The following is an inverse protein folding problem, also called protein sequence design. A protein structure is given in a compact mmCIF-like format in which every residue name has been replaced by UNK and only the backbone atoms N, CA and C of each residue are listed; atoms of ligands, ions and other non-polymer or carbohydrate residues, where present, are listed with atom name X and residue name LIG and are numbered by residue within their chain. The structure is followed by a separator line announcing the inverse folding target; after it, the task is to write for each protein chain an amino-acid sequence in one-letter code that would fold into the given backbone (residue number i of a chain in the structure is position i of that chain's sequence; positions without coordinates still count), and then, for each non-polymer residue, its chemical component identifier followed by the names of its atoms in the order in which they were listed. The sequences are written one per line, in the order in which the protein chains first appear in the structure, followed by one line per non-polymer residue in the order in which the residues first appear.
data_IF_841797857576
#
_entry.id   IF_841797857576
#
_cell.length_a   1.000
_cell.length_b   1.000
_cell.length_c   1.000
_cell.angle_alpha   90.00
_cell.angle_beta   90.00
_cell.angle_gamma   90.00
#
_symmetry.space_group_name_H-M   'P 1'
#
loop_
_entity.id
_entity.type
_entity.pdbx_description
1 polymer ?
#
# COMPACT_ATOMS: atom_id res chain seq x y z
N UNK A 1 -44.14 13.57 15.92
CA UNK A 1 -42.93 13.30 14.80
C UNK A 1 -41.97 12.76 15.77
N UNK A 2 -41.46 11.19 15.53
CA UNK A 2 -40.39 10.58 16.17
C UNK A 2 -39.21 11.83 15.62
N UNK A 3 -38.38 11.69 16.91
CA UNK A 3 -37.10 12.48 16.54
C UNK A 3 -35.92 11.58 15.29
N UNK A 4 -36.42 10.42 15.59
CA UNK A 4 -35.69 10.03 13.91
C UNK A 4 -36.16 10.47 12.67
N UNK A 5 -37.26 11.07 12.41
CA UNK A 5 -37.85 11.43 11.02
C UNK A 5 -37.56 13.04 11.03
N UNK A 6 -37.47 14.45 12.61
CA UNK A 6 -36.93 15.13 12.26
C UNK A 6 -35.30 14.92 11.98
N UNK A 7 -34.59 14.59 11.80
CA UNK A 7 -32.95 14.08 12.04
C UNK A 7 -33.18 13.89 10.54
N UNK A 8 -33.89 12.81 9.74
CA UNK A 8 -33.44 12.49 8.29
C UNK A 8 -34.00 13.47 7.63
N UNK A 9 -35.38 14.55 8.18
CA UNK A 9 -35.83 15.55 6.98
C UNK A 9 -34.84 16.96 7.50
N UNK A 10 -34.03 17.40 8.23
CA UNK A 10 -33.06 18.48 9.00
C UNK A 10 -32.02 17.63 7.82
N UNK A 11 -31.82 15.90 7.78
CA UNK A 11 -30.18 15.89 6.75
C UNK A 11 -30.76 16.30 5.36
N UNK A 12 -31.87 16.04 4.99
CA UNK A 12 -32.29 16.03 3.98
C UNK A 12 -32.58 17.65 3.14
N UNK A 13 -32.97 18.15 4.09
CA UNK A 13 -32.91 19.71 3.66
C UNK A 13 -31.50 20.47 3.82
N UNK A 14 -30.53 19.67 5.09
CA UNK A 14 -29.32 19.88 4.11
C UNK A 14 -28.66 19.84 3.28
N UNK A 15 -28.71 18.30 2.60
CA UNK A 15 -27.98 18.17 1.68
C UNK A 15 -28.67 18.60 0.34
N UNK A 16 -29.57 19.04 0.24
CA UNK A 16 -30.74 19.81 -0.64
C UNK A 16 -30.28 21.32 -0.57
N UNK A 17 -29.81 21.93 0.27
CA UNK A 17 -29.54 23.66 0.47
C UNK A 17 -28.10 23.59 0.30
N UNK A 18 -27.33 22.80 0.84
CA UNK A 18 -26.27 22.90 1.71
C UNK A 18 -24.72 22.24 0.37
N UNK A 19 -25.65 20.97 -0.25
CA UNK A 19 -24.94 20.14 -0.98
C UNK A 19 -23.74 20.41 -2.20
N UNK A 20 -24.39 21.47 -2.67
CA UNK A 20 -23.16 22.24 -3.50
C UNK A 20 -22.18 22.44 -2.89
N UNK A 21 -22.25 23.06 -1.60
CA UNK A 21 -21.04 23.57 -0.57
C UNK A 21 -20.44 22.09 -0.44
N UNK A 22 -21.02 21.47 0.42
CA UNK A 22 -20.33 20.31 0.40
C UNK A 22 -19.62 19.93 -0.58
N UNK A 23 -19.79 19.61 -2.16
CA UNK A 23 -19.42 19.17 -3.26
C UNK A 23 -17.98 20.07 -3.43
N UNK A 24 -17.83 21.33 -3.17
CA UNK A 24 -16.85 22.18 -3.30
C UNK A 24 -15.71 21.86 -2.54
N UNK A 25 -16.51 21.86 -1.34
CA UNK A 25 -15.34 21.71 0.05
C UNK A 25 -14.80 20.50 -0.11
N UNK A 26 -15.55 19.13 -0.99
CA UNK A 26 -14.41 17.80 -0.55
C UNK A 26 -13.37 18.01 -2.68
N UNK A 27 -13.98 18.77 -3.62
CA UNK A 27 -13.46 19.04 -4.66
C UNK A 27 -12.44 20.21 -3.89
N UNK A 28 -12.62 20.93 -3.53
CA UNK A 28 -11.16 21.79 -2.94
C UNK A 28 -10.24 20.96 -2.06
N UNK A 29 -10.60 20.29 -0.98
CA UNK A 29 -10.01 19.36 -0.25
C UNK A 29 -9.27 18.03 -1.13
N UNK A 30 -9.59 17.83 -1.94
CA UNK A 30 -8.56 16.67 -3.00
C UNK A 30 -7.88 17.36 -4.11
N UNK A 31 -8.02 19.23 -4.18
CA UNK A 31 -7.58 19.56 -5.04
C UNK A 31 -6.39 19.91 -4.25
N UNK A 32 -7.10 20.82 -3.05
CA UNK A 32 -5.57 21.45 -2.25
C UNK A 32 -4.56 19.87 -1.49
N UNK A 33 -5.13 18.81 -1.73
CA UNK A 33 -4.62 17.49 -0.46
C UNK A 33 -3.93 16.91 -1.97
N UNK A 34 -4.03 17.08 -2.81
CA UNK A 34 -3.15 16.36 -3.85
C UNK A 34 -2.27 17.87 -4.35
N UNK A 35 -2.30 18.86 -3.67
CA UNK A 35 -1.01 19.74 -4.57
C UNK A 35 -0.38 19.95 -3.00
N UNK A 36 -0.95 19.51 -2.07
CA UNK A 36 0.12 19.27 -0.83
C UNK A 36 0.53 17.95 -0.79
N UNK A 37 0.20 16.96 -1.58
CA UNK A 37 1.10 15.40 -1.95
C UNK A 37 2.23 15.54 -2.39
N UNK A 38 1.93 16.78 -3.65
CA UNK A 38 2.88 17.22 -4.76
C UNK A 38 4.47 17.70 -4.04
N UNK A 39 4.46 18.31 -2.40
CA UNK A 39 5.23 18.70 -2.01
C UNK A 39 6.11 17.05 -1.66
N UNK A 40 7.41 16.67 -2.54
CA UNK A 40 7.83 15.56 -1.56
C UNK A 40 8.20 14.86 0.13
N UNK A 41 8.27 16.02 0.73
CA UNK A 41 8.52 16.08 2.36
C UNK A 41 7.24 15.52 2.96
N UNK A 42 5.86 16.18 2.22
CA UNK A 42 4.34 15.84 2.67
C UNK A 42 3.76 14.65 2.19
N UNK A 43 4.22 14.06 1.48
CA UNK A 43 4.17 12.57 0.60
C UNK A 43 4.88 11.65 1.08
N UNK A 44 6.00 11.80 1.85
CA UNK A 44 7.04 11.17 2.28
C UNK A 44 6.20 10.66 3.91
N UNK A 45 5.73 11.92 4.39
CA UNK A 45 5.29 11.78 5.73
C UNK A 45 3.94 11.08 5.97
N UNK A 46 2.73 11.57 4.99
CA UNK A 46 1.81 10.56 4.38
C UNK A 46 1.68 9.18 4.40
N UNK A 47 2.70 8.76 3.61
CA UNK A 47 3.39 7.45 2.66
C UNK A 47 4.05 6.64 3.97
N UNK A 48 5.14 7.40 4.67
CA UNK A 48 5.13 6.69 6.16
C UNK A 48 3.80 6.48 7.45
N UNK A 49 2.94 6.78 7.68
CA UNK A 49 1.93 7.21 8.17
C UNK A 49 0.69 6.34 7.77
N UNK A 50 0.54 5.82 6.32
CA UNK A 50 -0.23 4.46 6.13
C UNK A 50 0.99 3.80 6.26
N UNK A 51 2.21 3.35 6.04
CA UNK A 51 2.46 2.32 6.03
C UNK A 51 2.86 1.68 7.26
N UNK A 52 2.66 2.97 8.72
CA UNK A 52 2.35 2.52 10.20
C UNK A 52 1.34 2.21 10.79
N UNK A 53 -0.15 2.50 9.60
CA UNK A 53 -1.13 2.07 10.17
C UNK A 53 -1.62 1.01 10.70
N UNK A 54 -1.93 0.13 11.66
CA UNK A 54 -2.53 -1.01 12.08
C UNK A 54 -2.68 -2.31 11.32
N UNK A 55 -4.07 -1.73 10.30
CA UNK A 55 -4.71 -2.34 9.44
C UNK A 55 -4.09 -2.06 7.70
N UNK A 56 -4.12 -0.44 7.58
CA UNK A 56 -3.47 -0.55 6.51
C UNK A 56 -2.32 -0.97 5.20
N UNK A 57 -1.30 -0.44 6.90
CA UNK A 57 0.01 -0.83 6.28
C UNK A 57 0.36 -2.19 5.75
N UNK A 58 0.22 -3.14 6.83
CA UNK A 58 0.80 -4.66 6.36
C UNK A 58 -0.26 -4.63 4.83
N UNK A 59 -1.05 -4.33 4.81
CA UNK A 59 -1.92 -4.69 3.08
C UNK A 59 -1.04 -3.64 2.07
N UNK A 60 -1.03 -2.59 2.60
CA UNK A 60 -0.49 -1.65 1.27
C UNK A 60 1.55 -2.56 1.06
N UNK A 61 1.82 -2.58 1.95
CA UNK A 61 3.45 -3.03 2.23
C UNK A 61 3.37 -4.62 1.41
N UNK A 62 2.18 -5.79 1.65
CA UNK A 62 2.11 -6.63 1.27
C UNK A 62 2.02 -6.74 -0.58
N UNK A 63 1.33 -5.47 -1.08
CA UNK A 63 0.93 -5.52 -2.44
C UNK A 63 2.01 -4.64 -3.16
N UNK A 64 2.59 -4.29 -2.79
CA UNK A 64 3.61 -3.23 -2.98
C UNK A 64 5.02 -3.97 -3.09
N UNK A 65 5.09 -4.64 -2.48
CA UNK A 65 6.18 -5.72 -2.56
C UNK A 65 6.18 -6.84 -3.05
N UNK A 66 4.73 -7.32 -3.44
CA UNK A 66 4.29 -8.35 -4.49
C UNK A 66 4.62 -8.00 -5.35
N UNK A 67 4.30 -6.89 -6.32
CA UNK A 67 4.55 -6.06 -7.38
C UNK A 67 5.96 -5.88 -7.47
N UNK A 68 6.67 -5.40 -6.80
CA UNK A 68 8.38 -5.12 -6.72
C UNK A 68 8.72 -6.50 -7.23
N UNK A 69 8.84 -7.65 -6.16
CA UNK A 69 9.26 -8.64 -6.32
C UNK A 69 8.80 -9.34 -7.97
N UNK A 70 7.48 -9.27 -8.12
CA UNK A 70 6.88 -9.82 -9.18
C UNK A 70 7.84 -8.92 -10.45
N UNK A 71 8.19 -7.30 -10.25
CA UNK A 71 8.22 -6.80 -11.10
C UNK A 71 10.24 -7.22 -11.98
N UNK A 72 11.07 -7.61 -10.74
CA UNK A 72 12.06 -7.94 -10.32
C UNK A 72 12.37 -9.46 -11.11
N UNK A 73 11.54 -10.24 -10.33
CA UNK A 73 11.39 -12.23 -11.01
C UNK A 73 11.35 -11.95 -12.98
N UNK A 74 10.76 -11.16 -13.43
CA UNK A 74 10.14 -10.72 -14.76
C UNK A 74 11.74 -10.02 -15.10
N UNK A 75 11.98 -9.53 -14.94
CA UNK A 75 13.54 -8.59 -15.25
C UNK A 75 14.71 -9.75 -15.42
N UNK A 76 14.93 -10.37 -13.75
CA UNK A 76 15.97 -11.15 -14.07
C UNK A 76 15.63 -12.00 -14.56
N UNK A 77 14.82 -12.44 -14.51
CA UNK A 77 14.42 -14.28 -15.60
C UNK A 77 15.10 -13.92 -17.03
N UNK A 78 14.64 -12.43 -17.70
CA UNK A 78 15.18 -11.82 -18.56
C UNK A 78 16.34 -12.09 -19.33
N UNK A 79 17.50 -12.55 -17.91
CA UNK A 79 18.72 -11.74 -18.10
C UNK A 79 19.24 -10.38 -18.17
N UNK A 80 18.45 -9.42 -17.68
CA UNK A 80 18.47 -7.96 -17.61
C UNK A 80 19.30 -7.88 -16.01
N UNK A 81 20.52 -6.95 -16.50
CA UNK A 81 21.51 -6.39 -15.65
C UNK A 81 20.63 -6.35 -14.10
N UNK A 82 20.75 -6.45 -12.65
CA UNK A 82 20.18 -6.72 -11.61
C UNK A 82 19.89 -5.13 -11.30
N UNK A 83 20.65 -4.10 -11.99
CA UNK A 83 20.14 -2.79 -11.78
C UNK A 83 19.50 -1.92 -12.39
N UNK A 84 19.23 -2.72 -13.67
CA UNK A 84 18.23 -2.31 -14.86
C UNK A 84 17.11 -2.68 -13.78
N UNK A 85 17.26 -4.09 -13.43
CA UNK A 85 15.98 -4.77 -12.80
C UNK A 85 15.33 -4.39 -11.78
N UNK A 86 16.14 -3.26 -10.96
CA UNK A 86 15.68 -2.67 -9.83
C UNK A 86 14.95 -1.28 -10.02
N UNK A 87 15.73 -0.40 -11.40
CA UNK A 87 15.47 0.94 -11.20
C UNK A 87 13.89 0.71 -11.62
N UNK A 88 14.21 -0.62 -12.63
CA UNK A 88 12.36 -0.78 -13.79
C UNK A 88 11.64 -1.15 -12.10
N UNK A 89 11.75 -1.87 -11.65
CA UNK A 89 10.78 -2.54 -10.13
C UNK A 89 10.81 -1.39 -9.44
N UNK A 90 11.72 -0.60 -9.65
CA UNK A 90 11.54 0.95 -8.22
C UNK A 90 10.31 1.84 -9.22
N UNK A 91 10.15 1.34 -10.34
CA UNK A 91 8.94 2.36 -10.71
C UNK A 91 6.93 1.74 -11.15
N UNK A 92 7.29 0.88 -10.70
CA UNK A 92 6.21 0.06 -10.07
C UNK A 92 5.44 0.42 -8.66
N UNK A 93 6.28 0.61 -7.81
CA UNK A 93 5.97 1.12 -6.66
C UNK A 93 5.58 2.56 -6.35
N UNK A 94 4.21 2.38 -6.22
CA UNK A 94 3.44 3.44 -5.65
C UNK A 94 4.04 4.51 -4.17
N UNK A 95 4.49 3.74 -2.97
CA UNK A 95 5.17 4.23 -1.75
C UNK A 95 6.03 5.47 -2.38
N UNK A 96 6.92 6.64 -1.51
CA UNK A 96 7.63 7.23 -1.76
C UNK A 96 8.48 6.74 -0.65
N UNK A 97 8.28 6.04 0.37
CA UNK A 97 9.14 5.50 0.88
C UNK A 97 9.95 4.21 0.59
N UNK A 98 9.03 2.84 0.27
CA UNK A 98 9.32 2.20 -0.42
C UNK A 98 10.59 2.88 -1.63
N UNK A 99 10.23 3.74 -2.55
CA UNK A 99 11.03 4.17 -3.71
C UNK A 99 11.84 4.81 -3.06
N UNK A 100 12.21 5.56 -2.22
CA UNK A 100 13.53 5.91 -1.31
C UNK A 100 14.42 4.89 -1.12
N UNK A 101 13.81 3.63 -0.69
CA UNK A 101 14.47 2.50 0.14
C UNK A 101 15.06 1.74 -1.22
N UNK A 102 14.69 1.59 -1.90
CA UNK A 102 15.45 1.17 -3.66
C UNK A 102 16.42 2.08 -3.99
N UNK A 103 16.07 3.51 -4.17
CA UNK A 103 17.16 4.18 -4.82
C UNK A 103 18.57 3.86 -3.40
N UNK A 104 18.31 4.10 -1.87
CA UNK A 104 19.63 3.83 -1.25
C UNK A 104 20.09 2.07 -1.52
N UNK A 105 19.33 1.17 -2.20
CA UNK A 105 19.45 0.03 -2.16
C UNK A 105 20.64 -0.07 -3.11
N UNK A 106 19.82 0.35 -4.92
CA UNK A 106 20.51 0.81 -5.96
C UNK A 106 21.84 1.51 -5.53
N UNK A 107 22.17 2.54 -4.91
CA UNK A 107 23.66 3.00 -4.29
C UNK A 107 24.52 1.73 -3.79
N UNK A 108 24.03 0.95 -2.69
CA UNK A 108 24.85 -0.15 -2.04
C UNK A 108 25.09 -0.87 -3.19
N UNK A 109 24.09 -1.33 -3.93
CA UNK A 109 24.76 -2.52 -4.96
C UNK A 109 25.70 -1.90 -6.08
N UNK A 110 25.61 -0.97 -6.42
CA UNK A 110 26.87 -0.32 -6.97
C UNK A 110 28.30 -0.23 -6.09
N UNK A 111 28.00 -0.34 -5.23
CA UNK A 111 29.31 -0.54 -3.99
C UNK A 111 29.41 -1.56 -3.95
N UNK A 112 29.21 -2.81 -4.53
CA UNK A 112 29.27 -3.92 -4.67
C UNK A 112 28.50 -4.73 -3.46
N UNK A 113 27.71 -4.23 -2.47
CA UNK A 113 26.97 -4.99 -1.63
C UNK A 113 25.59 -5.98 -2.03
N UNK A 114 25.58 -6.94 -1.51
CA UNK A 114 24.71 -7.94 -2.08
C UNK A 114 23.27 -7.61 -2.07
N UNK A 115 22.02 -7.71 -3.11
CA UNK A 115 20.92 -7.23 -3.50
C UNK A 115 20.27 -7.62 -1.49
N UNK A 116 20.36 -8.66 -1.08
CA UNK A 116 19.57 -9.08 0.19
C UNK A 116 20.19 -8.07 1.30
N UNK A 117 21.53 -8.10 1.02
CA UNK A 117 21.92 -7.79 2.67
C UNK A 117 21.07 -5.72 2.32
N UNK A 118 21.57 -5.55 0.91
CA UNK A 118 20.93 -4.00 0.91
C UNK A 118 19.56 -3.31 1.03
N UNK A 119 18.85 -4.28 0.73
CA UNK A 119 17.54 -4.17 0.94
C UNK A 119 17.05 -4.47 2.31
N UNK A 120 17.74 -5.79 3.51
CA UNK A 120 17.55 -5.70 4.14
C UNK A 120 17.71 -4.64 4.72
N UNK A 121 18.85 -3.93 4.96
CA UNK A 121 19.38 -2.89 5.82
C UNK A 121 18.22 -1.61 5.69
N UNK A 122 17.46 -1.43 4.96
CA UNK A 122 16.29 -0.47 4.52
C UNK A 122 15.27 -0.96 5.72
N UNK A 123 15.09 -1.49 6.33
CA UNK A 123 13.99 -2.36 7.22
C UNK A 123 12.54 -2.72 6.61
N UNK A 124 12.30 -2.31 5.70
CA UNK A 124 10.64 -1.79 5.32
C UNK A 124 10.50 -2.76 4.23
N UNK A 125 11.68 -3.76 4.06
CA UNK A 125 10.43 -5.09 3.53
C UNK A 125 10.59 -6.56 4.39
N UNK A 126 9.99 -7.00 4.06
CA UNK A 126 9.42 -8.33 4.61
C UNK A 126 10.37 -9.48 4.63
N UNK A 127 10.73 -9.46 6.31
CA UNK A 127 12.06 -10.54 6.32
C UNK A 127 12.36 -11.63 5.61
N UNK A 128 10.99 -12.49 4.78
CA UNK A 128 10.38 -13.33 4.36
C UNK A 128 11.33 -13.41 2.96
N UNK A 129 10.77 -11.95 2.42
CA UNK A 129 11.15 -11.93 1.04
C UNK A 129 12.58 -11.52 1.07
N UNK A 130 13.20 -10.72 1.79
CA UNK A 130 15.07 -10.43 2.48
C UNK A 130 15.86 -11.94 2.16
N UNK A 131 15.37 -12.81 3.03
CA UNK A 131 15.62 -14.12 3.04
C UNK A 131 15.68 -15.19 1.68
N UNK A 132 14.63 -15.26 0.77
CA UNK A 132 14.39 -15.57 -0.37
C UNK A 132 15.40 -14.99 -1.55
N UNK A 133 15.78 -13.77 -1.27
CA UNK A 133 16.45 -12.96 -2.56
C UNK A 133 18.13 -13.73 -1.62
N UNK A 134 18.00 -13.83 -0.01
CA UNK A 134 19.77 -13.98 -0.10
C UNK A 134 19.73 -15.52 -0.72
N UNK A 135 18.50 -16.58 -0.28
CA UNK A 135 18.66 -17.74 -0.59
C UNK A 135 18.58 -18.08 -2.57
N UNK A 136 18.34 -17.09 -3.77
CA UNK A 136 18.22 -16.75 -4.81
C UNK A 136 19.77 -16.62 -5.07
N UNK A 137 20.26 -15.58 -4.48
CA UNK A 137 21.83 -14.88 -4.53
C UNK A 137 22.62 -15.85 -4.79
N UNK A 138 22.50 -17.07 -3.68
CA UNK A 138 23.62 -18.13 -3.00
C UNK A 138 22.99 -18.94 -4.41
N UNK A 139 22.11 -19.56 -4.67
CA UNK A 139 22.39 -20.19 -5.52
C UNK A 139 21.67 -20.19 -6.85
N UNK A 140 21.96 -18.84 -7.61
CA UNK A 140 22.07 -18.40 -8.86
C UNK A 140 20.67 -18.16 -9.48
N UNK A 141 19.53 -18.66 -8.61
CA UNK A 141 18.15 -18.92 -8.80
C UNK A 141 17.43 -17.79 -8.18
N UNK A 142 17.43 -16.43 -8.53
CA UNK A 142 17.18 -15.51 -7.64
C UNK A 142 15.98 -14.82 -8.55
N UNK A 143 15.71 -15.41 -9.65
CA UNK A 143 14.62 -15.18 -10.72
C UNK A 143 13.59 -15.87 -9.83
N UNK A 144 13.50 -17.17 -9.25
CA UNK A 144 12.50 -17.95 -9.30
C UNK A 144 12.41 -17.46 -7.82
N UNK A 145 13.58 -17.07 -6.55
CA UNK A 145 13.12 -16.83 -5.25
C UNK A 145 12.19 -15.65 -5.18
N UNK A 146 12.49 -14.49 -6.05
CA UNK A 146 12.02 -13.29 -6.49
C UNK A 146 10.46 -13.99 -6.82
N UNK A 147 10.23 -14.71 -7.03
CA UNK A 147 8.53 -15.05 -7.52
C UNK A 147 8.10 -16.02 -6.68
N UNK A 148 8.95 -16.53 -5.81
CA UNK A 148 8.27 -17.20 -4.59
C UNK A 148 7.79 -16.01 -3.19
N UNK A 149 8.79 -14.97 -3.63
CA UNK A 149 8.57 -14.38 -2.48
C UNK A 149 7.15 -12.99 -3.24
N UNK A 150 7.16 -13.26 -4.62
CA UNK A 150 5.52 -12.31 -4.64
C UNK A 150 4.55 -12.67 -4.55
N UNK A 151 4.35 -13.92 -4.82
CA UNK A 151 2.94 -14.95 -4.79
C UNK A 151 3.56 -15.29 -3.38
N UNK A 152 3.75 -14.94 -2.34
CA UNK A 152 3.83 -15.28 -0.69
C UNK A 152 3.30 -13.89 -0.19
N UNK A 153 3.52 -12.47 -1.08
CA UNK A 153 3.44 -11.39 -0.60
C UNK A 153 1.67 -11.09 -1.06
N UNK A 154 1.78 -11.67 -2.19
CA UNK A 154 0.14 -11.26 -2.70
C UNK A 154 -0.79 -12.30 -1.66
N UNK A 155 -0.17 -13.68 -1.48
CA UNK A 155 -1.43 -14.63 -0.68
C UNK A 155 -1.73 -13.85 0.71
N UNK A 156 -0.80 -13.39 1.67
CA UNK A 156 -0.53 -12.92 2.82
C UNK A 156 -1.51 -11.48 2.65
N UNK A 157 -1.04 -10.46 1.81
CA UNK A 157 -2.32 -9.18 1.44
C UNK A 157 -3.77 -9.83 0.90
N UNK A 158 -4.15 -10.83 0.24
CA UNK A 158 -5.41 -11.54 0.05
C UNK A 158 -6.12 -11.94 1.44
N UNK A 159 -5.17 -12.85 1.84
CA UNK A 159 -5.75 -13.33 3.49
C UNK A 159 -6.07 -12.12 4.51
N UNK A 160 -5.12 -11.27 4.46
CA UNK A 160 -5.50 -9.88 5.31
C UNK A 160 -6.45 -9.13 4.82
N UNK A 161 -7.10 -9.25 3.33
CA UNK A 161 -8.04 -8.50 2.70
C UNK A 161 -9.45 -8.98 3.22
N UNK A 162 -9.28 -10.50 3.07
CA UNK A 162 -10.54 -11.47 3.14
C UNK A 162 -10.72 -11.54 4.87
N UNK A 163 -9.89 -11.02 5.92
CA UNK A 163 -10.26 -10.91 7.07
C UNK A 163 -11.00 -9.53 7.51
N UNK A 164 -10.77 -8.56 6.78
CA UNK A 164 -10.87 -7.58 6.70
C UNK A 164 -12.23 -7.30 6.35
N UNK A 165 -12.60 -7.75 5.28
CA UNK A 165 -13.97 -7.92 4.68
C UNK A 165 -14.79 -8.83 5.53
N UNK A 166 -15.06 -9.66 5.92
CA UNK A 166 -15.79 -10.50 6.75
C UNK A 166 -15.78 -9.87 8.15
N UNK A 167 -14.56 -9.18 8.44
CA UNK A 167 -15.28 -8.15 10.07
C UNK A 167 -16.11 -6.79 9.33
N UNK A 168 -16.36 -7.01 8.17
CA UNK A 168 -17.44 -5.45 7.62
C UNK A 168 -18.84 -5.98 7.50
N UNK A 169 -18.71 -6.98 7.23
CA UNK A 169 -20.04 -7.93 7.06
C UNK A 169 -20.90 -7.86 8.30
N UNK A 170 -20.51 -8.69 9.80
CA UNK A 170 -21.19 -8.05 10.71
C UNK A 170 -21.33 -6.51 11.25
N UNK A 171 -20.46 -5.56 11.33
CA UNK A 171 -20.58 -4.39 11.38
C UNK A 171 -21.61 -3.92 10.44
N UNK A 172 -22.07 -3.96 9.25
CA UNK A 172 -22.99 -3.36 8.57
C UNK A 172 -23.99 -4.29 9.00
N UNK A 173 -24.41 -5.39 9.33
CA UNK A 173 -25.54 -5.61 9.86
C UNK A 173 -25.88 -5.05 11.30
N UNK A 174 -25.05 -4.72 11.95
CA UNK A 174 -25.20 -4.63 13.14
C UNK A 174 -25.76 -2.87 12.88
N UNK A 175 -24.75 -2.09 11.82
CA UNK A 175 -25.29 -0.53 11.84
C UNK A 175 -27.11 -0.45 11.07
N UNK A 176 -27.19 -1.58 10.29
CA UNK A 176 -28.49 -1.78 9.97
C UNK A 176 -29.39 -1.88 11.26
N UNK A 177 -29.11 -2.70 11.69
CA UNK A 177 -29.88 -3.25 13.03
C UNK A 177 -30.43 -2.06 13.74
N UNK A 178 -29.14 -1.00 14.09
CA UNK A 178 -29.21 -0.06 15.06
C UNK A 178 -30.31 1.42 14.11
N UNK A 179 -30.08 1.33 13.05
CA UNK A 179 -30.95 2.16 11.94
C UNK A 179 -32.25 1.73 12.54
N UNK A 180 -32.46 0.63 11.99
CA UNK A 180 -33.84 -0.05 12.14
C UNK A 180 -34.39 0.43 13.72
N UNK A 181 -33.77 0.19 14.53
CA UNK A 181 -34.11 -0.26 16.04
C UNK A 181 -33.99 1.86 16.80
N UNK A 182 -33.93 2.67 15.47
CA UNK A 182 -34.12 3.69 16.02
C UNK A 182 -35.03 4.41 14.46
N UNK A 183 -35.60 4.10 14.18
CA UNK A 183 -36.75 4.48 13.02
C UNK A 183 -38.04 4.37 14.17
#
# INVERSE_FOLDING_TARGET
LPFSTRFILGLSEFIVNWGWLVVILVAAGIFYGRRALAKEDIRLKVDRALLNAPLLGPLLLGFETARFANTMAMWVSANVPILTALHSARSTLGNSVLRAAIDSTEVRLREGTSLSRALGSQGVFSPILIHLISSGEASGKLAEMLKYGAENAELESEQKTKIFTSLLEPLLILAMGLMVLGI
#
